data_IF_820407597790
#
_entry.id   IF_820407597790
#
_cell.length_a   1.000
_cell.length_b   1.000
_cell.length_c   1.000
_cell.angle_alpha   90.00
_cell.angle_beta   90.00
_cell.angle_gamma   90.00
#
_symmetry.space_group_name_H-M   'P 1'
#
loop_
_entity.id
_entity.type
_entity.pdbx_description
1 polymer ?
#
# COMPACT_ATOMS: atom_id res chain seq x y z
N UNK A 1 2.71 3.43 17.75
CA UNK A 1 3.08 5.01 17.28
C UNK A 1 3.91 4.96 16.27
N UNK A 2 5.28 4.37 16.49
CA UNK A 2 6.18 4.54 15.45
C UNK A 2 5.50 5.10 14.30
N UNK A 3 4.64 3.86 13.60
CA UNK A 3 4.00 3.72 12.51
C UNK A 3 3.48 5.32 11.26
N UNK A 4 3.09 6.19 12.66
CA UNK A 4 2.15 6.99 12.56
C UNK A 4 3.56 8.49 12.15
N UNK A 5 3.94 8.47 12.78
CA UNK A 5 5.54 9.46 12.68
C UNK A 5 5.99 9.26 11.59
N UNK A 6 6.76 8.11 11.27
CA UNK A 6 7.05 7.55 9.83
C UNK A 6 6.38 7.79 8.91
N UNK A 7 5.27 7.69 8.88
CA UNK A 7 3.84 7.75 7.60
C UNK A 7 4.50 9.34 7.46
N UNK A 8 3.72 10.04 8.34
CA UNK A 8 3.92 11.73 8.57
C UNK A 8 5.12 12.57 7.47
N UNK A 9 6.21 11.59 8.16
CA UNK A 9 7.59 11.86 7.73
C UNK A 9 7.80 11.81 6.14
N UNK A 10 7.39 10.94 6.00
CA UNK A 10 7.37 10.47 4.65
C UNK A 10 6.83 11.21 3.33
N UNK A 11 5.39 11.72 4.09
CA UNK A 11 4.79 12.59 3.36
C UNK A 11 5.62 14.00 3.25
N UNK A 12 6.16 14.55 4.35
CA UNK A 12 7.02 15.84 4.28
C UNK A 12 8.37 15.71 3.47
N UNK A 13 8.68 14.52 3.43
CA UNK A 13 10.03 14.68 2.78
C UNK A 13 9.74 14.50 0.99
N UNK A 14 8.65 13.82 0.74
CA UNK A 14 8.18 13.34 -0.70
C UNK A 14 7.74 14.90 -0.86
N UNK A 15 6.80 15.65 -0.14
CA UNK A 15 6.49 16.96 -0.23
C UNK A 15 6.19 18.26 0.39
N UNK A 16 7.97 18.44 0.24
CA UNK A 16 7.94 19.79 1.56
C UNK A 16 7.66 20.71 1.60
N UNK A 17 6.69 21.13 0.51
CA UNK A 17 5.45 22.57 0.57
C UNK A 17 3.97 21.62 0.94
N UNK A 18 3.95 20.65 1.20
CA UNK A 18 3.13 19.74 1.74
C UNK A 18 1.69 20.66 2.25
N UNK A 19 0.18 21.16 2.11
CA UNK A 19 -0.39 21.92 2.65
C UNK A 19 -1.56 20.92 2.64
N UNK A 20 -2.35 20.85 3.77
CA UNK A 20 -4.01 20.01 3.93
C UNK A 20 -5.03 21.37 4.26
N UNK A 21 -5.73 21.70 3.83
CA UNK A 21 -7.49 22.75 3.46
C UNK A 21 -8.36 21.81 4.24
N UNK A 22 -8.81 22.22 5.34
CA UNK A 22 -10.03 21.39 5.64
C UNK A 22 -11.26 22.74 4.81
N UNK A 23 -11.76 22.12 3.88
CA UNK A 23 -12.55 22.75 2.99
C UNK A 23 -14.30 22.71 3.75
N UNK A 24 -14.99 21.42 4.62
CA UNK A 24 -15.64 21.47 5.39
C UNK A 24 -15.86 21.13 6.66
N UNK A 25 -16.28 20.76 7.59
CA UNK A 25 -16.09 20.33 8.76
C UNK A 25 -17.83 20.30 9.70
N UNK A 26 -17.97 19.21 9.42
CA UNK A 26 -19.05 18.85 10.92
C UNK A 26 -19.11 18.07 11.96
N UNK A 27 -19.30 18.34 12.96
CA UNK A 27 -18.99 18.16 14.53
C UNK A 27 -20.57 17.48 14.76
N UNK A 28 -20.45 16.18 15.27
CA UNK A 28 -21.64 15.64 16.27
C UNK A 28 -21.51 15.40 17.94
N UNK A 29 -21.73 15.44 18.41
CA UNK A 29 -21.11 14.66 19.92
C UNK A 29 -19.55 14.83 19.63
N UNK A 30 -19.02 12.93 19.89
CA UNK A 30 -17.98 13.08 20.21
C UNK A 30 -17.23 12.69 18.17
N UNK A 31 -18.01 12.85 17.30
CA UNK A 31 -17.24 12.61 16.09
C UNK A 31 -17.24 13.84 15.06
N UNK A 32 -16.30 14.11 13.75
CA UNK A 32 -16.50 14.84 13.03
C UNK A 32 -15.75 14.45 11.94
N UNK A 33 -16.66 14.96 11.28
CA UNK A 33 -16.77 14.83 9.54
C UNK A 33 -15.98 15.82 8.70
N UNK A 34 -14.89 15.36 8.12
CA UNK A 34 -13.71 16.30 7.23
C UNK A 34 -13.62 16.20 5.65
N UNK A 35 -14.18 17.50 5.23
CA UNK A 35 -13.68 17.71 3.83
C UNK A 35 -12.35 18.36 3.48
N UNK A 36 -11.35 17.69 3.16
CA UNK A 36 -9.96 17.96 2.89
C UNK A 36 -9.33 18.29 1.48
N UNK A 37 -9.06 18.99 1.83
CA UNK A 37 -7.85 18.57 0.14
C UNK A 37 -6.42 19.03 0.67
N UNK A 38 -5.87 18.13 0.39
CA UNK A 38 -3.94 17.80 0.25
C UNK A 38 -3.75 18.58 -1.40
N UNK A 39 -2.44 19.43 -1.03
CA UNK A 39 -1.45 20.11 -2.05
C UNK A 39 -0.20 19.49 -1.61
N UNK A 40 0.65 19.31 -2.38
CA UNK A 40 2.28 19.24 -2.57
C UNK A 40 2.92 19.23 -3.91
N UNK A 41 4.13 19.42 -3.91
CA UNK A 41 5.00 19.34 -5.33
C UNK A 41 6.09 17.91 -4.76
N UNK A 42 6.12 17.18 -5.65
CA UNK A 42 6.70 15.96 -5.61
C UNK A 42 8.46 16.77 -5.60
N UNK A 43 9.19 15.93 -4.67
CA UNK A 43 11.01 15.39 -4.54
C UNK A 43 11.02 14.68 -4.91
N UNK A 44 10.24 13.81 -5.52
CA UNK A 44 11.07 12.32 -6.28
C UNK A 44 11.27 11.77 -7.13
N UNK A 45 12.70 11.31 -7.47
CA UNK A 45 13.10 10.95 -8.67
C UNK A 45 12.21 10.43 -9.62
N UNK A 46 11.96 11.21 -10.96
CA UNK A 46 11.13 10.99 -11.47
C UNK A 46 10.14 11.98 -12.03
N UNK A 47 9.34 12.32 -10.50
CA UNK A 47 8.39 13.34 -10.76
C UNK A 47 8.54 14.49 -10.27
N UNK A 48 9.85 15.26 -9.88
CA UNK A 48 9.90 16.54 -9.54
C UNK A 48 9.55 17.51 -10.22
N UNK A 49 9.07 18.79 -9.18
CA UNK A 49 8.55 19.93 -9.62
C UNK A 49 7.21 19.69 -9.87
N UNK A 50 6.64 18.26 -10.06
CA UNK A 50 5.24 18.34 -10.39
C UNK A 50 4.40 18.22 -8.82
N UNK A 51 2.99 19.22 -9.42
CA UNK A 51 2.19 19.09 -8.09
C UNK A 51 0.97 18.46 -8.03
N UNK A 52 0.51 17.84 -7.18
CA UNK A 52 -0.85 17.43 -7.00
C UNK A 52 -1.55 18.04 -6.21
N UNK A 53 -2.96 18.25 -6.31
CA UNK A 53 -3.61 18.55 -5.18
C UNK A 53 -5.33 17.35 -5.56
N UNK A 54 -5.27 16.72 -4.12
CA UNK A 54 -6.16 15.66 -4.12
C UNK A 54 -6.90 15.93 -2.57
N UNK A 55 -8.48 15.91 -3.15
CA UNK A 55 -10.06 15.95 -2.10
C UNK A 55 -10.07 14.89 -1.42
N UNK A 56 -9.76 14.94 -0.44
CA UNK A 56 -10.25 13.77 0.38
C UNK A 56 -11.20 14.13 1.31
N UNK A 57 -11.68 12.73 2.50
CA UNK A 57 -12.93 12.86 3.66
C UNK A 57 -11.97 11.92 4.65
N UNK A 58 -12.56 12.42 6.27
CA UNK A 58 -12.10 11.60 7.35
C UNK A 58 -13.28 11.89 7.78
N UNK A 59 -13.34 10.64 8.60
CA UNK A 59 -14.50 10.85 10.10
C UNK A 59 -13.26 10.73 11.28
N UNK A 60 -13.30 11.73 11.87
CA UNK A 60 -12.12 11.37 13.21
C UNK A 60 -13.51 11.22 14.57
N UNK A 61 -12.78 10.84 15.72
CA UNK A 61 -13.44 10.06 16.78
C UNK A 61 -12.56 11.31 17.82
N UNK A 62 -13.28 11.82 18.60
CA UNK A 62 -12.22 12.29 19.77
C UNK A 62 -12.89 11.18 21.08
N UNK A 63 -11.87 11.71 21.64
CA UNK A 63 -11.76 11.11 23.42
C UNK A 63 -11.24 11.79 24.00
N UNK A 64 -11.72 12.33 25.40
CA UNK A 64 -10.57 13.03 26.63
C UNK A 64 -9.97 14.37 25.76
N UNK A 65 -10.46 14.88 24.76
CA UNK A 65 -10.34 15.73 24.00
C UNK A 65 -9.40 15.71 22.86
N UNK A 66 -8.92 14.38 22.82
CA UNK A 66 -7.57 13.76 21.71
C UNK A 66 -8.47 13.24 20.72
N UNK A 67 -7.46 12.68 19.75
CA UNK A 67 -8.10 12.30 18.19
C UNK A 67 -8.06 10.66 18.93
N UNK A 68 -9.13 9.72 19.12
CA UNK A 68 -8.82 8.36 19.16
C UNK A 68 -9.13 7.47 18.11
N UNK A 69 -9.44 8.00 16.83
CA UNK A 69 -9.30 7.22 15.79
C UNK A 69 -9.44 8.30 14.65
N UNK A 70 -9.45 7.96 13.34
CA UNK A 70 -9.40 8.67 12.25
C UNK A 70 -9.58 7.31 10.90
N UNK A 71 -11.04 7.13 10.43
CA UNK A 71 -11.21 6.68 9.18
C UNK A 71 -11.10 7.55 8.10
N UNK A 72 -10.40 7.62 6.63
CA UNK A 72 -10.02 8.62 5.54
C UNK A 72 -10.21 8.22 4.37
N UNK A 73 -10.22 9.03 3.30
CA UNK A 73 -10.72 8.84 2.15
C UNK A 73 -9.91 9.35 0.75
N UNK A 74 -9.20 8.99 0.54
CA UNK A 74 -9.25 9.59 -1.23
C UNK A 74 -8.69 9.11 -1.97
N UNK A 75 -8.64 10.04 -3.34
CA UNK A 75 -8.71 9.40 -4.67
C UNK A 75 -7.07 9.40 -4.92
N UNK A 76 -6.56 8.31 -4.56
CA UNK A 76 -4.62 8.56 -4.67
C UNK A 76 -4.64 7.87 -6.53
N UNK A 77 -5.24 7.28 -7.07
CA UNK A 77 -5.33 7.40 -8.71
C UNK A 77 -4.90 8.58 -9.50
N UNK A 78 -6.23 9.59 -8.84
CA UNK A 78 -6.13 11.34 -9.60
C UNK A 78 -4.66 11.91 -9.08
N UNK A 79 -4.18 11.53 -7.81
CA UNK A 79 -3.01 12.32 -7.50
C UNK A 79 -1.63 11.75 -8.29
N UNK A 80 -1.61 10.31 -8.53
CA UNK A 80 -0.69 9.54 -9.34
C UNK A 80 -0.82 9.90 -11.08
N UNK A 81 -2.12 10.15 -11.84
CA UNK A 81 -2.09 10.77 -12.89
C UNK A 81 -1.65 12.19 -12.46
N UNK A 82 -1.59 13.07 -11.64
CA UNK A 82 -0.84 14.38 -11.65
C UNK A 82 0.44 14.53 -11.96
N UNK A 83 1.00 13.28 -11.29
CA UNK A 83 2.56 13.20 -11.30
C UNK A 83 2.97 12.79 -12.26
N UNK A 84 1.93 11.85 -13.55
CA UNK A 84 2.19 11.53 -14.96
C UNK A 84 2.61 10.40 -14.72
N UNK A 85 1.94 9.25 -14.05
CA UNK A 85 1.65 8.04 -13.74
C UNK A 85 0.78 7.20 -14.61
N UNK A 86 0.70 6.53 -15.64
CA UNK A 86 -0.47 5.83 -16.38
C UNK A 86 -0.94 4.12 -15.33
N UNK A 87 -2.09 4.11 -15.97
CA UNK A 87 -2.75 2.79 -15.70
C UNK A 87 -2.40 2.08 -16.50
N UNK A 88 -1.45 1.29 -16.23
CA UNK A 88 -1.03 -0.48 -17.15
C UNK A 88 -1.80 -1.69 -16.93
N UNK A 89 -2.50 -1.82 -17.66
CA UNK A 89 -3.35 -3.07 -17.32
C UNK A 89 -2.36 -4.20 -17.09
N UNK A 90 -2.86 -5.01 -15.81
CA UNK A 90 -1.82 -6.56 -15.75
C UNK A 90 -1.86 -7.58 -17.39
N UNK A 91 -0.39 -7.65 -17.73
CA UNK A 91 -0.25 -8.30 -18.50
C UNK A 91 -0.77 -9.65 -18.53
N UNK A 92 -2.01 -10.12 -18.69
CA UNK A 92 -2.86 -11.11 -18.31
C UNK A 92 -1.85 -12.49 -18.65
N UNK A 93 -1.24 -12.24 -19.77
CA UNK A 93 -0.40 -13.31 -20.29
C UNK A 93 0.96 -13.60 -19.52
N UNK A 94 1.77 -12.44 -18.02
CA UNK A 94 2.42 -12.72 -17.81
C UNK A 94 1.91 -13.31 -16.73
N UNK A 95 0.98 -12.90 -15.97
CA UNK A 95 -0.26 -13.27 -14.29
C UNK A 95 -0.39 -15.16 -15.37
N UNK A 96 -0.96 -15.25 -16.02
CA UNK A 96 -1.34 -16.49 -16.39
C UNK A 96 0.28 -17.46 -16.55
N UNK A 97 1.26 -16.99 -17.15
CA UNK A 97 2.19 -17.89 -17.40
C UNK A 97 3.03 -18.30 -16.04
N UNK A 98 2.88 -16.89 -15.12
CA UNK A 98 3.60 -17.25 -13.45
C UNK A 98 2.17 -18.18 -12.65
N UNK A 99 1.46 -18.55 -12.93
CA UNK A 99 0.45 -19.14 -12.61
C UNK A 99 0.42 -20.77 -13.05
N UNK A 100 1.37 -21.01 -14.04
CA UNK A 100 1.08 -22.19 -14.83
C UNK A 100 2.82 -22.53 -14.07
N UNK A 101 3.90 -21.49 -14.27
CA UNK A 101 5.03 -22.00 -13.78
C UNK A 101 4.99 -22.35 -12.72
N UNK A 102 4.25 -21.55 -11.60
CA UNK A 102 3.84 -22.09 -10.05
C UNK A 102 3.63 -23.33 -9.62
N UNK A 103 2.37 -23.81 -10.75
CA UNK A 103 1.36 -25.29 -10.84
C UNK A 103 2.94 -26.45 -11.21
N UNK A 104 3.50 -25.97 -12.24
CA UNK A 104 4.53 -27.09 -12.52
C UNK A 104 5.55 -26.90 -11.27
N UNK A 105 5.87 -26.25 -11.38
CA UNK A 105 6.94 -25.87 -9.58
C UNK A 105 6.47 -26.42 -8.65
N UNK A 106 5.61 -26.27 -7.74
CA UNK A 106 4.53 -27.23 -6.87
C UNK A 106 4.81 -28.75 -6.94
N UNK A 107 4.29 -28.96 -8.63
CA UNK A 107 4.35 -30.43 -8.65
C UNK A 107 5.67 -31.06 -8.89
N UNK A 108 7.00 -30.18 -9.14
CA UNK A 108 8.45 -30.36 -9.53
C UNK A 108 9.17 -30.29 -8.17
N UNK A 109 8.55 -29.49 -7.30
CA UNK A 109 9.40 -29.29 -5.86
C UNK A 109 10.41 -28.00 -6.13
N UNK A 110 9.77 -27.42 -7.37
CA UNK A 110 11.33 -26.59 -8.19
C UNK A 110 10.94 -24.75 -7.83
N UNK A 111 9.66 -24.18 -7.14
CA UNK A 111 8.92 -23.56 -7.21
C UNK A 111 9.63 -22.18 -6.62
N UNK A 112 9.84 -20.75 -6.63
CA UNK A 112 10.76 -19.47 -6.33
C UNK A 112 9.27 -18.76 -5.93
N UNK A 113 9.06 -18.79 -4.39
CA UNK A 113 8.51 -18.16 -3.94
C UNK A 113 8.78 -16.49 -4.05
N UNK A 114 9.61 -15.86 -4.37
CA UNK A 114 10.11 -14.44 -4.70
C UNK A 114 9.52 -14.35 -5.96
N UNK A 115 9.64 -15.23 -6.66
CA UNK A 115 9.27 -14.34 -8.09
C UNK A 115 7.33 -14.29 -8.42
N UNK A 116 6.82 -15.30 -7.31
CA UNK A 116 5.70 -15.37 -7.48
C UNK A 116 5.01 -14.09 -6.51
N UNK A 117 5.49 -13.98 -5.53
CA UNK A 117 5.42 -12.59 -4.46
C UNK A 117 5.33 -11.45 -5.57
N UNK A 118 6.11 -11.19 -6.42
CA UNK A 118 6.34 -9.79 -6.87
C UNK A 118 5.40 -9.68 -8.16
N UNK A 119 4.67 -10.70 -8.78
CA UNK A 119 4.32 -10.61 -10.02
C UNK A 119 2.88 -10.83 -9.63
N UNK A 120 2.54 -11.67 -8.78
CA UNK A 120 0.58 -11.93 -7.86
C UNK A 120 0.44 -11.51 -7.24
N UNK A 121 1.47 -10.96 -5.97
CA UNK A 121 1.01 -11.00 -4.62
C UNK A 121 0.02 -11.70 -3.88
N UNK A 122 0.67 -13.34 -4.57
CA UNK A 122 0.80 -14.67 -3.83
C UNK A 122 1.57 -14.91 -2.95
N UNK A 123 1.63 -15.80 -1.99
CA UNK A 123 2.22 -16.20 -1.03
C UNK A 123 1.67 -17.77 -0.88
N UNK A 124 3.07 -18.63 -1.15
CA UNK A 124 2.65 -20.40 -1.37
C UNK A 124 2.97 -20.83 -0.07
N UNK A 125 2.60 -21.63 0.87
CA UNK A 125 3.36 -22.43 2.07
C UNK A 125 3.05 -23.63 2.12
N UNK A 126 4.33 -24.71 2.30
CA UNK A 126 3.78 -26.19 2.84
C UNK A 126 4.07 -25.94 4.32
N UNK A 127 3.32 -27.18 4.90
CA UNK A 127 3.48 -27.22 6.47
C UNK A 127 4.31 -28.48 6.33
N UNK A 128 5.41 -28.91 6.72
CA UNK A 128 5.98 -29.22 7.02
C UNK A 128 5.73 -31.13 7.88
N UNK A 129 4.64 -30.42 9.35
CA UNK A 129 4.46 -31.38 9.75
C UNK A 129 3.08 -31.81 9.31
N UNK A 130 2.56 -31.48 8.77
CA UNK A 130 1.26 -32.06 8.13
C UNK A 130 0.97 -32.41 6.53
N UNK A 131 1.87 -32.18 5.41
CA UNK A 131 2.29 -31.94 4.42
C UNK A 131 1.26 -30.70 4.00
N UNK A 132 0.56 -30.16 4.22
CA UNK A 132 -0.94 -29.91 3.73
C UNK A 132 0.03 -28.07 3.20
N UNK A 133 -0.72 -27.73 2.11
CA UNK A 133 -0.16 -26.48 1.05
C UNK A 133 -1.37 -25.53 1.64
N UNK A 134 -1.10 -24.38 1.70
CA UNK A 134 -2.00 -23.18 2.11
C UNK A 134 -1.42 -21.85 1.22
N UNK A 135 -2.55 -20.93 0.62
CA UNK A 135 -2.02 -19.86 -0.05
C UNK A 135 -2.56 -18.80 0.71
N UNK A 136 -1.64 -17.11 0.85
CA UNK A 136 -1.93 -16.74 1.31
C UNK A 136 -2.19 -15.39 0.08
N UNK A 137 -2.94 -14.18 0.20
CA UNK A 137 -2.64 -13.26 -1.03
C UNK A 137 -2.85 -11.87 -0.37
N UNK A 138 -2.14 -11.14 -0.43
CA UNK A 138 -1.58 -9.67 -0.38
C UNK A 138 -1.89 -8.42 -0.85
N UNK A 139 -2.97 -8.36 -1.17
CA UNK A 139 -3.41 -6.97 -1.77
C UNK A 139 -2.63 -5.75 -1.52
N UNK A 140 -1.85 -5.10 -2.34
CA UNK A 140 -1.39 -3.68 -1.91
C UNK A 140 -2.01 -2.53 -2.36
N UNK A 141 -3.19 -2.85 -1.79
CA UNK A 141 -4.57 -1.47 -1.44
C UNK A 141 -4.16 -0.90 0.10
N UNK A 142 -3.23 -1.90 0.53
CA UNK A 142 -3.26 -1.18 1.77
C UNK A 142 -1.65 -1.14 1.97
N UNK A 143 -0.50 -0.25 1.57
CA UNK A 143 0.84 -0.02 2.14
C UNK A 143 0.76 -0.58 3.66
N UNK A 144 1.25 -1.74 3.83
CA UNK A 144 1.68 -2.22 5.12
C UNK A 144 3.51 -2.38 5.14
N UNK A 145 3.79 -0.95 5.30
CA UNK A 145 5.37 -1.55 5.29
C UNK A 145 6.05 -1.47 6.59
N UNK A 146 5.33 -2.44 7.21
CA UNK A 146 5.97 -2.65 8.65
C UNK A 146 5.70 -4.30 8.61
N UNK A 147 5.50 -4.94 8.00
CA UNK A 147 5.53 -6.33 7.91
C UNK A 147 6.31 -7.44 7.58
N UNK A 148 7.80 -7.67 8.22
CA UNK A 148 8.60 -8.37 7.87
C UNK A 148 8.38 -9.27 9.30
N UNK A 149 7.87 -10.22 9.26
CA UNK A 149 7.48 -11.41 9.95
C UNK A 149 8.47 -12.52 10.32
N UNK A 150 9.49 -13.31 11.14
CA UNK A 150 10.58 -14.11 11.15
C UNK A 150 10.23 -15.42 10.20
N UNK A 151 8.99 -15.50 9.46
CA UNK A 151 8.83 -16.82 9.10
C UNK A 151 8.58 -16.58 7.56
N UNK A 152 8.75 -15.34 6.81
CA UNK A 152 9.00 -15.25 5.76
C UNK A 152 10.45 -15.60 5.48
N UNK A 153 10.50 -16.68 4.35
CA UNK A 153 11.84 -16.84 4.13
C UNK A 153 12.38 -16.03 2.54
N UNK A 154 12.53 -14.81 3.01
CA UNK A 154 13.06 -13.41 1.86
C UNK A 154 14.21 -14.10 1.50
N UNK A 155 15.04 -14.99 1.79
CA UNK A 155 16.48 -14.80 1.37
C UNK A 155 16.41 -15.98 0.12
N UNK A 156 16.84 -15.32 -1.38
CA UNK A 156 17.18 -16.01 -2.41
C UNK A 156 18.19 -16.74 -2.25
N UNK A 157 18.59 -18.27 -2.33
CA UNK A 157 19.44 -18.86 -2.02
C UNK A 157 19.87 -19.21 -3.54
N UNK A 158 19.94 -18.26 -4.80
CA UNK A 158 20.43 -18.39 -6.20
C UNK A 158 21.56 -17.74 -6.08
N UNK A 159 22.72 -18.34 -5.96
CA UNK A 159 24.24 -17.61 -6.95
C UNK A 159 24.12 -17.27 -8.23
#
# INVERSE_FOLDING_TARGET
VENYEAWFDSITTTYPDARVEILHMLAEGDEVALHWEFTGTSSLKGTEGRSIKVPGLSIVKIENGKIASDVFAYNDLDGHRQLGFTLRAPEEDKVHQVILDLHAGIKNNTHDNAKIFDETYLTVFNNPATGEWSSNFSDAMHTDPGGNPEWRDYESNVE
#
